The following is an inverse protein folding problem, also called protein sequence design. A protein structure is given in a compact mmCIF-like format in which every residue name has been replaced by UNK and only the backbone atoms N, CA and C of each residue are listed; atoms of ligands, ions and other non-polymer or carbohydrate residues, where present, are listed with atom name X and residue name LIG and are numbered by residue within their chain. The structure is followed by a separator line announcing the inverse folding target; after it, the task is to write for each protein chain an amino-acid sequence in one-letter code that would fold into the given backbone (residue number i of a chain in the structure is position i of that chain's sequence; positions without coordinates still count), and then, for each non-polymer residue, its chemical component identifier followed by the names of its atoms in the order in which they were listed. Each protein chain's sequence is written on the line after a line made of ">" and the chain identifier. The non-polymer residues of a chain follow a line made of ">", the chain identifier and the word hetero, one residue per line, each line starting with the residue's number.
data_IF_887428403528
#
_entry.id   IF_887428403528
#
_cell.length_a   1.000
_cell.length_b   1.000
_cell.length_c   1.000
_cell.angle_alpha   90.00
_cell.angle_beta   90.00
_cell.angle_gamma   90.00
#
_symmetry.space_group_name_H-M   'P 1'
#
loop_
_entity.id
_entity.type
_entity.pdbx_description
1 polymer ?
#
# COMPACT_ATOMS: atom_id res chain seq x y z
N UNK A 1 15.41 -2.67 -5.78
CA UNK A 1 15.32 -2.19 -4.41
C UNK A 1 15.36 -0.86 -4.72
N UNK A 2 13.90 -0.44 -3.52
CA UNK A 2 13.65 1.06 -3.78
C UNK A 2 14.48 2.04 -2.99
N UNK A 3 14.25 3.18 -3.98
CA UNK A 3 15.55 4.33 -3.14
C UNK A 3 14.74 4.22 -1.36
N UNK A 4 15.94 4.91 -0.98
CA UNK A 4 15.85 5.04 0.33
C UNK A 4 14.79 6.31 0.23
N UNK A 5 13.63 6.12 1.32
CA UNK A 5 13.00 7.31 1.68
C UNK A 5 12.92 7.64 3.14
N UNK A 6 12.73 8.85 3.60
CA UNK A 6 12.41 9.41 5.24
C UNK A 6 10.83 9.04 5.06
N UNK A 7 10.11 8.98 3.92
CA UNK A 7 8.74 8.68 4.18
C UNK A 7 8.28 7.64 5.14
N UNK A 8 7.60 8.03 6.60
CA UNK A 8 7.29 7.21 7.82
C UNK A 8 5.95 7.40 8.56
N UNK A 9 5.34 6.46 8.81
CA UNK A 9 3.86 6.24 9.74
C UNK A 9 3.70 6.35 10.41
N UNK A 10 2.73 6.93 11.67
CA UNK A 10 2.27 6.17 12.61
C UNK A 10 1.45 5.15 13.07
N UNK A 11 1.41 4.59 13.66
CA UNK A 11 -0.20 3.02 13.88
C UNK A 11 -1.19 3.31 13.77
N UNK A 12 -1.39 4.85 13.68
CA UNK A 12 -2.24 5.42 13.68
C UNK A 12 -3.06 5.92 12.15
N UNK A 13 -2.13 6.34 11.69
CA UNK A 13 -2.12 6.54 10.02
C UNK A 13 -1.89 5.29 9.21
N UNK A 14 -1.37 3.93 9.76
CA UNK A 14 -1.38 2.69 8.97
C UNK A 14 -2.74 2.48 9.23
N UNK A 15 -3.69 3.10 9.98
CA UNK A 15 -5.02 2.36 10.41
C UNK A 15 -6.14 3.43 9.78
N UNK A 16 -5.78 4.45 9.39
CA UNK A 16 -6.68 5.42 8.68
C UNK A 16 -6.12 5.22 7.45
N UNK A 17 -4.99 4.73 6.69
CA UNK A 17 -4.81 4.39 5.44
C UNK A 17 -5.95 3.53 4.74
N UNK A 18 -6.55 2.26 5.81
CA UNK A 18 -7.01 1.28 5.53
C UNK A 18 -8.35 2.01 5.88
N UNK A 19 -8.72 2.44 6.70
CA UNK A 19 -9.84 2.87 7.14
C UNK A 19 -10.50 4.11 5.94
N UNK A 20 -9.78 4.24 5.05
CA UNK A 20 -10.23 5.56 3.83
C UNK A 20 -10.18 4.83 2.82
N UNK A 21 -10.42 3.47 2.42
CA UNK A 21 -10.94 3.01 1.53
C UNK A 21 -12.08 2.96 0.92
N UNK A 22 -13.12 2.22 2.33
CA UNK A 22 -14.38 2.45 1.85
C UNK A 22 -15.38 3.82 1.22
N UNK A 23 -14.90 4.67 0.64
CA UNK A 23 -14.86 5.90 0.31
C UNK A 23 -14.39 5.81 -1.18
N UNK A 24 -13.84 5.25 -1.86
CA UNK A 24 -12.98 4.98 -2.36
C UNK A 24 -13.31 3.77 -3.82
N UNK A 25 -13.88 3.15 -3.26
CA UNK A 25 -14.40 1.98 -4.03
C UNK A 25 -15.83 1.49 -4.44
N UNK A 26 -16.27 2.55 -5.31
CA UNK A 26 -17.40 2.32 -6.31
C UNK A 26 -18.23 1.58 -6.68
N UNK A 27 -17.11 0.83 -7.42
CA UNK A 27 -17.46 -0.87 -8.27
C UNK A 27 -17.84 -1.43 -6.85
N UNK A 28 -16.49 -1.43 -6.09
CA UNK A 28 -17.06 -2.50 -4.50
C UNK A 28 -18.32 -2.41 -4.43
N UNK A 29 -18.62 -1.51 -4.25
CA UNK A 29 -20.06 -0.92 -3.34
C UNK A 29 -20.93 -1.72 -4.18
N UNK A 30 -20.86 -1.26 -5.63
CA UNK A 30 -21.97 -1.66 -6.31
C UNK A 30 -21.75 -3.89 -6.63
N UNK A 31 -21.13 -4.19 -6.52
CA UNK A 31 -20.26 -5.79 -7.35
C UNK A 31 -19.95 -6.60 -6.25
N UNK A 32 -19.40 -5.89 -4.92
CA UNK A 32 -18.69 -6.84 -4.15
C UNK A 32 -17.89 -7.70 -4.57
N UNK A 33 -17.22 -7.11 -6.34
CA UNK A 33 -16.48 -8.57 -6.95
C UNK A 33 -15.31 -7.68 -7.10
N UNK A 34 -14.53 -6.41 -7.26
CA UNK A 34 -13.66 -6.18 -7.60
C UNK A 34 -12.60 -5.65 -5.88
N UNK A 35 -11.03 -5.81 -6.63
CA UNK A 35 -10.01 -4.92 -5.75
C UNK A 35 -9.97 -3.48 -5.91
N UNK A 36 -9.10 -3.03 -4.85
CA UNK A 36 -8.41 -1.58 -5.13
C UNK A 36 -6.84 -1.56 -4.62
N UNK A 37 -6.53 -0.85 -5.48
CA UNK A 37 -5.19 -0.58 -5.22
C UNK A 37 -5.14 1.02 -5.01
N UNK A 38 -4.60 2.21 -3.76
CA UNK A 38 -4.31 2.84 -3.76
C UNK A 38 -2.82 3.21 -2.88
N UNK A 39 -2.74 4.78 -3.45
CA UNK A 39 -1.65 6.08 -2.95
C UNK A 39 -2.18 6.24 -1.56
N UNK A 40 -1.38 6.37 -0.63
CA UNK A 40 -2.24 7.35 0.19
C UNK A 40 -0.64 7.59 1.21
N UNK A 41 -1.21 9.16 1.52
CA UNK A 41 0.06 10.05 1.42
C UNK A 41 -0.90 11.17 2.68
N UNK A 42 -0.52 11.08 3.79
CA UNK A 42 -1.90 11.55 4.33
C UNK A 42 -3.74 11.31 4.26
N UNK A 43 -3.87 11.30 3.51
CA UNK A 43 -5.04 10.40 2.40
C UNK A 43 -4.64 9.86 1.13
N UNK A 44 -5.93 9.37 0.45
CA UNK A 44 -6.10 8.77 -0.60
C UNK A 44 -5.79 9.85 -1.67
N UNK A 45 -4.82 9.85 -2.79
CA UNK A 45 -4.53 10.53 -3.41
C UNK A 45 -4.97 9.65 -5.00
N UNK A 46 -4.56 8.37 -5.17
CA UNK A 46 -5.14 7.82 -6.31
C UNK A 46 -5.97 6.60 -5.44
N UNK A 47 -6.63 6.13 -6.44
CA UNK A 47 -7.38 4.68 -6.00
C UNK A 47 -8.21 3.70 -7.15
N UNK A 48 -7.43 2.92 -7.65
CA UNK A 48 -8.24 2.14 -8.58
C UNK A 48 -8.72 0.53 -8.31
N UNK A 49 -9.52 0.71 -8.89
CA UNK A 49 -10.40 -0.76 -8.81
C UNK A 49 -10.35 -1.48 -10.24
N UNK A 50 -10.25 -3.27 -9.91
CA UNK A 50 -10.29 -3.85 -11.15
C UNK A 50 -10.74 -5.37 -10.26
N UNK A 51 -11.44 -6.00 -11.43
CA UNK A 51 -11.78 -7.80 -10.61
C UNK A 51 -10.40 -8.13 -10.50
N UNK A 52 -9.63 -8.22 -11.28
CA UNK A 52 -8.09 -8.49 -10.74
C UNK A 52 -7.06 -7.60 -9.57
N UNK A 53 -6.66 -8.25 -8.98
CA UNK A 53 -5.69 -7.43 -7.99
C UNK A 53 -4.49 -6.57 -8.56
N UNK A 54 -3.92 -8.06 -9.55
CA UNK A 54 -2.74 -7.06 -10.18
C UNK A 54 -3.38 -5.96 -11.17
N UNK A 55 -4.22 -5.98 -12.11
CA UNK A 55 -4.64 -4.99 -12.95
C UNK A 55 -5.38 -3.75 -11.84
N UNK A 56 -5.84 -3.87 -10.67
CA UNK A 56 -6.23 -2.77 -9.81
C UNK A 56 -5.30 -1.84 -9.40
N UNK A 57 -3.66 -2.41 -9.21
CA UNK A 57 -2.72 -2.28 -9.42
C UNK A 57 -1.82 -1.52 -10.26
N UNK A 58 -1.69 -2.07 -11.24
CA UNK A 58 -1.38 -1.81 -13.14
C UNK A 58 -1.64 -0.61 -13.49
N UNK A 59 -3.32 -0.58 -12.82
CA UNK A 59 -4.41 1.04 -12.87
C UNK A 59 -3.92 2.37 -12.31
N UNK A 60 -2.93 1.81 -10.92
CA UNK A 60 -3.07 2.86 -9.88
C UNK A 60 -1.83 3.34 -10.54
N UNK A 61 -0.38 2.34 -10.91
CA UNK A 61 0.88 2.88 -11.33
C UNK A 61 0.91 3.82 -12.36
N UNK A 62 -0.01 3.29 -13.30
CA UNK A 62 -0.86 4.14 -15.10
C UNK A 62 -0.94 5.41 -14.79
N UNK A 63 -1.90 5.40 -13.34
CA UNK A 63 -2.97 6.75 -13.35
C UNK A 63 -1.60 7.59 -12.99
N UNK A 64 -0.37 7.28 -12.04
CA UNK A 64 0.49 8.05 -11.39
C UNK A 64 1.44 8.68 -12.01
N UNK A 65 1.79 7.37 -12.94
CA UNK A 65 3.28 7.78 -14.61
C UNK A 65 2.35 8.44 -15.41
N UNK A 66 0.72 8.87 -15.60
CA UNK A 66 0.32 9.98 -16.70
C UNK A 66 0.28 10.92 -15.91
N UNK A 67 0.25 11.10 -14.73
CA UNK A 67 -0.44 12.71 -13.97
C UNK A 67 1.36 13.13 -13.38
N UNK A 68 2.42 12.45 -13.26
CA UNK A 68 3.93 12.82 -13.45
C UNK A 68 4.12 13.03 -11.36
N UNK A 69 2.75 12.04 -11.07
CA UNK A 69 2.81 12.38 -9.17
C UNK A 69 4.13 11.29 -9.21
N UNK A 70 5.36 12.22 -7.89
CA UNK A 70 6.36 11.72 -6.90
C UNK A 70 5.72 10.43 -6.53
N UNK A 71 6.12 9.65 -6.13
CA UNK A 71 5.81 8.32 -5.58
C UNK A 71 6.11 9.14 -4.25
N UNK A 72 5.44 9.34 -3.36
CA UNK A 72 5.56 9.32 -2.06
C UNK A 72 4.14 9.10 -0.90
N UNK A 73 4.70 7.79 -0.41
CA UNK A 73 3.98 6.99 0.52
C UNK A 73 3.40 5.69 0.54
N UNK A 74 2.34 4.99 1.23
CA UNK A 74 2.24 3.75 0.93
C UNK A 74 1.16 3.18 -0.08
N UNK A 75 1.95 2.31 -1.18
CA UNK A 75 0.73 1.31 -1.55
C UNK A 75 -0.63 0.94 -0.52
N UNK A 76 -1.67 0.79 -0.53
CA UNK A 76 -2.61 0.37 0.32
C UNK A 76 -3.43 -0.72 -0.75
N UNK A 77 -3.69 -2.20 -0.82
CA UNK A 77 -4.28 -3.06 -1.32
C UNK A 77 -5.68 -3.61 -0.36
N UNK A 78 -6.51 -3.85 -0.52
CA UNK A 78 -7.39 -4.91 -0.72
C UNK A 78 -6.69 -6.45 -0.74
N UNK A 79 -6.02 -6.88 -1.97
CA UNK A 79 -5.67 -8.22 -1.89
C UNK A 79 -4.86 -8.54 -1.14
N UNK A 80 -4.44 -9.98 -1.41
CA UNK A 80 -3.46 -10.31 -0.82
C UNK A 80 -2.00 -10.32 -1.52
N UNK A 81 -0.86 -10.07 -0.50
CA UNK A 81 0.65 -9.54 -1.67
C UNK A 81 1.02 -11.07 -1.83
N UNK A 82 1.15 -10.97 -3.34
CA UNK A 82 2.48 -12.36 -3.92
C UNK A 82 4.03 -11.31 -4.48
N UNK A 83 4.38 -12.43 -4.90
CA UNK A 83 5.89 -11.84 -5.13
C UNK A 83 5.49 -10.49 -5.94
N UNK A 84 4.58 -10.88 -7.16
CA UNK A 84 4.72 -10.19 -8.47
C UNK A 84 3.87 -8.57 -7.74
N UNK A 85 2.99 -8.74 -6.96
CA UNK A 85 3.28 -7.27 -6.40
C UNK A 85 3.78 -6.30 -5.54
N UNK A 86 4.79 -7.34 -4.95
CA UNK A 86 5.65 -6.25 -4.34
C UNK A 86 7.21 -5.83 -5.26
N UNK A 87 6.80 -6.79 -6.71
CA UNK A 87 7.97 -6.30 -7.74
C UNK A 87 6.88 -5.04 -8.14
N UNK A 88 6.02 -5.26 -8.26
CA UNK A 88 5.31 -3.90 -9.10
C UNK A 88 5.32 -2.14 -8.30
N UNK A 89 5.68 -2.68 -7.14
CA UNK A 89 5.47 -1.49 -5.59
C UNK A 89 6.67 -0.98 -5.93
N UNK A 90 8.00 -2.15 -5.72
CA UNK A 90 9.30 -1.73 -5.66
C UNK A 90 9.70 -1.14 -7.46
N UNK A 91 9.22 -1.56 -8.29
CA UNK A 91 9.49 -0.53 -9.57
C UNK A 91 8.92 0.67 -10.09
N UNK A 92 7.65 0.75 -8.92
CA UNK A 92 6.85 2.10 -8.65
C UNK A 92 7.90 3.31 -8.04
N UNK A 93 8.58 2.48 -6.99
CA UNK A 93 9.70 2.66 -6.08
C UNK A 93 8.44 3.20 -4.78
N UNK A 94 7.42 3.06 -4.70
CA UNK A 94 6.64 3.17 -3.10
C UNK A 94 7.40 2.26 -2.07
N UNK A 95 7.61 3.04 -0.65
CA UNK A 95 8.54 2.48 0.50
C UNK A 95 7.91 1.54 1.04
N UNK A 96 6.88 1.49 0.81
CA UNK A 96 5.57 0.90 1.62
C UNK A 96 4.22 0.44 0.96
N UNK A 97 4.12 -0.86 1.32
CA UNK A 97 2.66 -1.61 1.08
C UNK A 97 1.83 -2.07 2.70
N UNK A 98 0.75 -1.82 2.56
CA UNK A 98 -0.37 -1.75 3.73
C UNK A 98 -1.43 -2.74 2.98
N UNK A 99 -1.62 -4.12 3.39
CA UNK A 99 -2.63 -4.89 2.67
C UNK A 99 -3.60 -5.42 3.68
N UNK A 100 -4.88 -5.39 3.07
CA UNK A 100 -6.17 -5.46 3.80
C UNK A 100 -5.95 -7.81 4.43
N UNK A 101 -5.08 -7.92 3.40
CA UNK A 101 -4.99 -9.76 3.27
C UNK A 101 -3.37 -10.30 3.72
N UNK A 102 -3.42 -11.11 3.87
CA UNK A 102 -1.99 -11.80 4.06
C UNK A 102 -1.05 -11.99 2.58
N UNK A 103 0.01 -11.71 3.05
CA UNK A 103 1.38 -11.86 2.45
C UNK A 103 1.57 -13.57 1.90
N UNK A 104 2.24 -13.72 0.60
CA UNK A 104 3.29 -14.83 0.35
C UNK A 104 4.42 -14.84 1.58
N UNK A 105 4.75 -15.89 2.21
CA UNK A 105 6.48 -16.02 2.13
C UNK A 105 7.46 -15.28 1.32
N UNK A 106 7.29 -15.68 0.08
CA UNK A 106 7.74 -15.36 -1.30
C UNK A 106 7.81 -13.83 -0.91
N UNK A 107 6.64 -13.13 -1.05
CA UNK A 107 6.28 -11.81 -0.81
C UNK A 107 7.14 -11.02 0.21
N UNK A 108 6.92 -11.65 1.59
CA UNK A 108 7.86 -10.81 2.87
C UNK A 108 9.46 -10.76 2.22
N UNK A 109 9.73 -12.10 2.13
CA UNK A 109 11.28 -11.96 1.56
C UNK A 109 11.65 -10.83 0.69
N UNK A 110 10.71 -10.95 -0.44
CA UNK A 110 11.29 -9.63 -1.64
C UNK A 110 10.84 -8.28 -1.15
N UNK A 111 9.73 -8.09 -0.27
CA UNK A 111 9.60 -6.95 0.52
C UNK A 111 10.82 -6.18 1.76
N UNK A 112 11.26 -7.56 2.14
CA UNK A 112 12.54 -7.24 2.91
C UNK A 112 13.62 -6.88 2.07
N UNK A 113 13.82 -7.95 1.74
CA UNK A 113 15.22 -7.40 0.06
C UNK A 113 14.93 -6.18 -0.93
N UNK A 114 14.05 -5.76 -1.18
CA UNK A 114 13.49 -4.75 -1.75
C UNK A 114 13.55 -3.32 -1.04
N UNK A 115 13.77 -3.54 0.73
CA UNK A 115 13.87 -2.25 1.29
C UNK A 115 12.12 -1.71 1.94
N UNK A 116 11.29 -2.49 1.46
CA UNK A 116 10.25 -2.35 1.14
C UNK A 116 9.27 -1.69 2.91
N UNK A 117 8.81 -1.34 3.63
CA UNK A 117 7.95 -1.94 4.88
C UNK A 117 6.49 -2.56 4.42
N UNK A 118 6.26 -4.00 4.46
CA UNK A 118 5.36 -4.67 4.00
C UNK A 118 4.53 -4.95 5.74
N UNK A 119 2.97 -3.64 5.93
CA UNK A 119 2.17 -4.26 6.73
C UNK A 119 0.86 -5.07 6.02
N UNK A 120 0.57 -6.26 6.49
CA UNK A 120 -0.57 -6.54 6.09
C UNK A 120 -1.62 -7.32 7.51
N UNK A 121 -2.78 -7.94 6.82
CA UNK A 121 -3.69 -8.03 8.43
C UNK A 121 -4.12 -7.00 8.42
N UNK A 122 -4.25 -6.09 7.93
CA UNK A 122 -4.44 -4.55 8.33
C UNK A 122 -6.20 -4.65 8.63
N UNK A 123 -6.25 -4.05 9.34
CA UNK A 123 -7.84 -3.16 9.78
C UNK A 123 -7.66 -1.54 10.14
N UNK A 124 -9.51 -1.24 10.29
CA UNK A 124 -9.03 0.35 11.08
C UNK A 124 -8.80 0.24 12.50
N UNK A 125 -8.25 -0.95 13.26
CA UNK A 125 -8.13 -1.08 14.80
C UNK A 125 -6.81 -1.94 14.87
N UNK A 126 -6.35 -2.54 14.10
CA UNK A 126 -5.13 -3.26 13.85
C UNK A 126 -4.37 -3.64 13.23
N UNK A 127 -3.05 -4.12 12.44
CA UNK A 127 -2.19 -4.48 11.93
C UNK A 127 -0.98 -5.46 11.84
N UNK A 128 -0.54 -6.40 11.11
CA UNK A 128 0.92 -6.56 11.25
C UNK A 128 1.90 -6.33 10.65
N UNK A 129 2.80 -5.86 10.98
CA UNK A 129 3.82 -5.47 10.20
C UNK A 129 5.42 -6.15 10.14
N UNK A 130 5.92 -6.91 9.38
CA UNK A 130 6.37 -7.64 8.54
C UNK A 130 7.94 -7.48 8.02
N UNK A 131 7.87 -6.52 7.55
CA UNK A 131 9.35 -6.04 7.23
C UNK A 131 9.71 -4.54 7.11
N UNK A 132 10.75 -4.14 7.38
CA UNK A 132 11.53 -2.42 7.58
C UNK A 132 10.43 -1.95 8.55
N UNK A 133 10.33 -2.58 9.71
CA UNK A 133 9.10 -1.80 10.71
C UNK A 133 9.46 -0.53 11.61
N UNK A 134 11.04 -0.46 11.46
CA UNK A 134 11.30 1.31 11.51
C UNK A 134 11.20 2.46 11.08
N UNK A 135 10.22 2.01 10.18
CA UNK A 135 9.51 3.14 9.55
C UNK A 135 8.07 3.37 9.79
N UNK A 136 7.78 2.50 11.05
CA UNK A 136 6.50 3.21 11.85
C UNK A 136 6.98 3.09 13.51
N UNK A 137 6.65 4.56 13.58
CA UNK A 137 7.06 5.20 15.03
C UNK A 137 5.16 5.78 15.43
N UNK A 138 5.47 5.94 16.67
CA UNK A 138 4.72 6.85 17.42
C UNK A 138 4.96 8.34 17.16
N UNK A 139 6.38 8.92 16.96
CA UNK A 139 6.59 10.26 16.47
C UNK A 139 6.33 10.88 15.67
N UNK A 140 5.27 11.79 15.45
CA UNK A 140 5.03 12.58 15.06
C UNK A 140 6.05 13.97 15.48
N UNK A 141 7.36 13.45 14.39
CA UNK A 141 8.57 14.90 14.09
C UNK A 141 7.42 16.34 14.36
N UNK A 142 7.38 16.47 15.97
CA UNK A 142 7.41 18.27 15.86
C UNK A 142 8.32 18.75 15.86
N UNK A 143 8.24 19.49 14.40
CA UNK A 143 9.09 20.77 13.72
C UNK A 143 8.49 21.71 13.14
#
# INVERSE_FOLDING_TARGET
>A
TVPPSPFRMTPAQVMEAVASLPGQQRLHDATRAVHCAALWNGRITFAREDVGRHNALDKLVGAMVRSGTSVQGAVVLTSRVSIDMVQKVAMLGAPMIIAVSAPTADAVALADTAGITLIALARPDRFEAFTHTDRISETAHVG
#
